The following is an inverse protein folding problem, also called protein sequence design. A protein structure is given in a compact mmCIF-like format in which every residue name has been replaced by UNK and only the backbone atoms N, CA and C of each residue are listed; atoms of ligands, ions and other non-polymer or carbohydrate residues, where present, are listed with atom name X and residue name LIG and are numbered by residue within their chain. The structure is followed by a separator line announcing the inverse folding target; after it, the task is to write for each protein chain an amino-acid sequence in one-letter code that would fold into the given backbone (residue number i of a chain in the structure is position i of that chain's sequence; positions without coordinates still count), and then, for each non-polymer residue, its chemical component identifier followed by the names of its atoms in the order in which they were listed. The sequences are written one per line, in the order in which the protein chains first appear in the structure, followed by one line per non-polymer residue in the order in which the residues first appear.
data_IF_614159067959
#
_entry.id   IF_614159067959
#
_cell.length_a   1.000
_cell.length_b   1.000
_cell.length_c   1.000
_cell.angle_alpha   90.00
_cell.angle_beta   90.00
_cell.angle_gamma   90.00
#
_symmetry.space_group_name_H-M   'P 1'
#
loop_
_entity.id
_entity.type
_entity.pdbx_description
1 polymer ?
#
# COMPACT_ATOMS: atom_id res chain seq x y z
N UNK A 1 23.28 40.63 13.74
CA UNK A 1 23.72 41.51 12.30
C UNK A 1 24.50 40.80 11.59
N UNK A 2 23.98 41.01 10.23
CA UNK A 2 24.91 40.57 8.97
C UNK A 2 26.10 41.03 8.88
N UNK A 3 27.40 40.10 8.47
CA UNK A 3 28.57 40.55 8.16
C UNK A 3 28.91 39.95 7.10
N UNK A 4 28.98 41.11 6.06
CA UNK A 4 29.62 41.08 4.50
C UNK A 4 30.87 41.12 4.52
N UNK A 5 31.90 40.04 4.21
CA UNK A 5 33.13 40.21 3.82
C UNK A 5 33.56 39.74 2.23
N UNK A 6 34.22 40.78 1.75
CA UNK A 6 34.64 40.26 0.36
C UNK A 6 35.83 39.04 -0.09
N UNK A 7 35.51 37.91 -0.59
CA UNK A 7 36.50 36.89 -0.59
C UNK A 7 37.69 37.16 -1.95
N UNK A 8 37.15 37.34 -2.84
CA UNK A 8 37.48 37.64 -4.13
C UNK A 8 36.55 38.61 -5.12
N UNK A 9 37.51 38.44 -6.55
CA UNK A 9 36.57 39.00 -7.84
C UNK A 9 35.21 38.72 -8.04
N UNK A 10 34.43 39.39 -7.46
CA UNK A 10 32.66 38.71 -7.72
C UNK A 10 32.02 37.59 -6.45
N UNK A 11 32.61 37.91 -5.60
CA UNK A 11 33.01 36.89 -4.29
C UNK A 11 32.00 37.41 -2.91
N UNK A 12 30.58 37.88 -2.79
CA UNK A 12 30.41 38.41 -1.83
C UNK A 12 29.89 37.33 -0.90
N UNK A 13 30.67 37.51 0.36
CA UNK A 13 29.89 36.43 1.72
C UNK A 13 29.21 37.14 2.87
N UNK A 14 28.22 36.73 2.75
CA UNK A 14 27.60 37.10 3.84
C UNK A 14 27.28 35.91 4.80
N UNK A 15 27.61 36.54 6.11
CA UNK A 15 27.14 36.09 7.32
C UNK A 15 26.03 36.29 8.49
N UNK A 16 25.31 35.85 8.78
CA UNK A 16 23.85 36.17 9.80
C UNK A 16 24.14 35.87 11.13
N UNK A 17 24.16 36.22 12.28
CA UNK A 17 24.37 35.70 13.49
C UNK A 17 23.20 36.16 14.07
N UNK A 18 22.39 35.89 14.81
CA UNK A 18 21.11 36.64 15.53
C UNK A 18 21.09 35.71 16.87
N UNK A 19 20.67 35.78 17.90
CA UNK A 19 20.64 34.97 18.99
C UNK A 19 19.61 34.50 18.63
N UNK A 20 19.09 32.96 19.15
CA UNK A 20 17.64 32.07 18.79
C UNK A 20 17.63 31.77 17.63
N UNK A 21 18.66 31.79 16.39
CA UNK A 21 18.07 31.31 15.24
C UNK A 21 19.44 30.92 14.65
N UNK A 22 19.90 29.39 13.69
CA UNK A 22 20.83 29.08 13.14
C UNK A 22 21.59 30.26 12.81
N UNK A 23 23.26 30.02 12.50
CA UNK A 23 23.75 30.73 11.52
C UNK A 23 23.63 30.58 10.45
N UNK A 24 23.65 31.60 9.28
CA UNK A 24 23.23 31.46 7.61
C UNK A 24 24.59 31.92 7.10
N UNK A 25 25.03 31.33 6.05
CA UNK A 25 25.90 31.63 5.39
C UNK A 25 25.88 31.80 4.25
N UNK A 26 25.68 32.39 3.08
CA UNK A 26 25.49 32.43 1.38
C UNK A 26 26.39 33.73 0.63
N UNK A 27 26.86 33.09 -0.38
CA UNK A 27 27.88 33.51 -1.24
C UNK A 27 27.20 34.24 -2.20
N UNK A 28 27.33 35.46 -2.95
CA UNK A 28 26.39 36.34 -3.59
C UNK A 28 27.97 36.51 -4.64
N UNK A 29 27.72 36.90 -6.22
CA UNK A 29 28.39 37.78 -6.95
C UNK A 29 28.49 39.50 -7.10
N UNK A 30 27.68 39.63 -6.55
CA UNK A 30 27.24 41.54 -6.11
C UNK A 30 27.47 41.68 -4.96
N UNK A 31 27.43 42.90 -4.81
CA UNK A 31 27.74 43.38 -3.23
C UNK A 31 26.03 44.18 -3.15
N UNK A 32 25.44 44.33 -3.91
CA UNK A 32 23.70 44.72 -3.92
C UNK A 32 23.24 43.70 -3.88
N UNK A 33 23.21 42.32 -4.58
CA UNK A 33 22.66 41.21 -3.98
C UNK A 33 22.44 40.56 -2.61
N UNK A 34 24.24 40.53 -1.89
CA UNK A 34 24.01 40.40 -1.08
C UNK A 34 24.03 41.30 0.07
N UNK A 35 23.62 42.73 0.39
CA UNK A 35 22.73 43.62 0.72
C UNK A 35 21.71 43.31 1.16
N UNK A 36 20.93 43.23 -0.24
CA UNK A 36 19.51 42.94 -0.06
C UNK A 36 18.98 41.36 0.35
N UNK A 37 19.64 40.67 0.50
CA UNK A 37 19.39 39.38 0.73
C UNK A 37 19.73 39.31 2.60
N UNK A 38 20.89 39.90 3.12
CA UNK A 38 20.70 40.11 4.33
C UNK A 38 20.25 40.86 5.05
N UNK A 39 19.49 42.07 4.47
CA UNK A 39 18.43 42.84 5.00
C UNK A 39 16.93 41.97 4.58
N UNK A 40 16.73 41.35 3.64
CA UNK A 40 15.35 40.48 3.50
C UNK A 40 15.65 39.50 4.58
N UNK A 41 16.63 38.53 4.71
CA UNK A 41 16.10 37.72 5.91
C UNK A 41 16.46 38.35 7.57
N UNK A 42 17.18 39.03 7.72
CA UNK A 42 17.44 39.80 8.91
C UNK A 42 15.78 40.30 9.11
N UNK A 43 15.16 40.88 7.99
CA UNK A 43 13.69 41.42 8.84
C UNK A 43 12.80 40.15 8.93
N UNK A 44 12.75 39.17 7.80
CA UNK A 44 12.34 37.88 7.79
C UNK A 44 12.67 37.08 9.78
N UNK A 45 13.80 36.84 10.32
CA UNK A 45 14.33 36.88 11.55
C UNK A 45 13.13 37.54 12.51
N UNK A 46 13.37 39.32 12.30
CA UNK A 46 13.05 40.24 12.85
C UNK A 46 11.38 40.07 12.69
N UNK A 47 10.51 39.83 11.76
CA UNK A 47 9.14 39.16 12.06
C UNK A 47 8.81 38.13 12.78
N UNK A 48 9.82 37.37 12.68
CA UNK A 48 9.40 36.03 13.48
C UNK A 48 8.90 35.28 12.10
N UNK A 49 8.75 35.13 11.29
CA UNK A 49 8.29 34.64 10.02
C UNK A 49 9.56 33.66 9.01
N UNK A 50 10.87 33.50 9.80
CA UNK A 50 11.84 32.69 8.85
C UNK A 50 11.69 31.61 9.37
N UNK A 51 12.10 30.57 8.57
CA UNK A 51 12.18 29.39 8.50
C UNK A 51 13.00 28.73 8.06
N UNK A 52 14.09 27.57 8.38
CA UNK A 52 14.81 27.25 8.14
C UNK A 52 15.10 26.47 6.32
N UNK A 53 15.34 27.38 5.61
CA UNK A 53 15.31 26.25 4.11
C UNK A 53 16.59 25.48 3.96
N UNK A 54 17.81 25.59 4.50
CA UNK A 54 18.85 24.98 4.29
C UNK A 54 18.80 23.54 4.20
N UNK A 55 18.40 23.07 5.19
CA UNK A 55 18.54 21.41 5.09
C UNK A 55 17.30 20.89 3.63
N UNK A 56 16.43 21.70 3.36
CA UNK A 56 15.32 21.05 2.37
C UNK A 56 16.09 21.36 0.99
N UNK A 57 17.14 22.47 1.01
CA UNK A 57 17.21 22.54 0.15
C UNK A 57 19.22 21.74 -0.72
N UNK A 58 19.36 21.32 0.51
CA UNK A 58 20.71 20.58 0.93
C UNK A 58 20.66 18.57 0.26
N UNK A 59 18.86 18.82 1.04
CA UNK A 59 18.64 17.11 0.87
C UNK A 59 18.18 16.96 -0.75
N UNK A 60 18.74 15.98 -0.84
CA UNK A 60 18.23 15.23 -2.51
C UNK A 60 17.24 14.71 -2.33
N UNK A 61 15.83 14.28 -3.05
CA UNK A 61 15.04 13.15 -2.89
C UNK A 61 15.02 11.61 -2.58
N UNK A 62 16.41 11.19 -3.49
CA UNK A 62 17.41 10.18 -3.04
C UNK A 62 17.76 9.60 -1.44
N UNK A 63 18.28 10.88 -0.45
CA UNK A 63 18.67 10.39 0.46
C UNK A 63 17.00 10.61 1.31
N UNK A 64 16.16 11.49 1.14
CA UNK A 64 14.82 11.29 1.74
C UNK A 64 14.23 10.28 1.72
N UNK A 65 14.13 9.40 0.52
CA UNK A 65 13.95 8.10 0.49
C UNK A 65 14.95 7.11 1.10
N UNK A 66 15.81 6.82 1.01
CA UNK A 66 16.80 6.66 1.78
C UNK A 66 16.48 6.97 3.46
N UNK A 67 16.40 7.46 4.02
CA UNK A 67 16.13 8.23 4.98
C UNK A 67 14.86 7.61 5.64
N UNK A 68 13.85 7.76 4.67
CA UNK A 68 12.43 7.14 4.92
C UNK A 68 12.48 5.59 5.03
N UNK A 69 13.24 4.94 4.05
CA UNK A 69 12.95 3.43 3.88
C UNK A 69 13.96 3.37 4.71
N UNK A 70 14.17 3.92 6.38
CA UNK A 70 15.45 3.01 7.05
C UNK A 70 14.72 3.47 8.65
N UNK A 71 13.97 4.83 8.29
CA UNK A 71 13.25 5.12 9.45
C UNK A 71 12.10 4.63 9.64
N UNK A 72 11.11 5.18 8.52
CA UNK A 72 9.55 4.78 8.42
C UNK A 72 8.57 3.51 8.08
N UNK A 73 9.83 3.17 7.17
CA UNK A 73 9.45 1.72 6.25
C UNK A 73 9.21 0.62 7.45
N UNK A 74 10.69 0.65 8.63
CA UNK A 74 10.20 -0.60 9.33
C UNK A 74 9.26 -0.65 10.73
N UNK A 75 8.49 0.44 10.53
CA UNK A 75 7.47 0.84 11.38
C UNK A 75 5.94 0.47 10.83
N UNK A 76 6.05 0.47 9.74
CA UNK A 76 5.02 0.21 8.91
C UNK A 76 4.57 -1.71 8.73
N UNK A 77 3.44 -2.04 8.70
CA UNK A 77 3.14 -3.54 8.38
C UNK A 77 2.82 -3.16 6.71
N UNK A 78 3.04 -2.72 6.06
CA UNK A 78 3.09 -2.25 4.60
C UNK A 78 4.60 -2.27 3.95
N UNK A 79 5.65 -2.57 4.37
CA UNK A 79 6.84 -2.43 4.30
C UNK A 79 7.65 -2.69 2.84
N UNK A 80 7.04 -4.12 2.32
CA UNK A 80 7.61 -4.50 1.12
C UNK A 80 6.99 -3.64 0.41
N UNK A 81 5.54 -3.95 0.03
CA UNK A 81 5.12 -3.04 -0.91
C UNK A 81 5.17 -1.59 -1.37
N UNK A 82 5.66 -1.38 -0.37
CA UNK A 82 5.95 0.23 -0.34
C UNK A 82 7.45 0.83 -0.77
N UNK A 83 8.64 -0.24 -0.42
CA UNK A 83 9.69 -0.55 -0.28
C UNK A 83 9.88 -0.26 -2.58
N UNK A 84 9.00 -1.15 -3.29
CA UNK A 84 9.05 -1.32 -4.32
C UNK A 84 8.68 -0.24 -5.20
N UNK A 85 7.69 0.65 -3.99
CA UNK A 85 7.29 2.04 -4.75
C UNK A 85 8.59 3.31 -4.23
N UNK A 86 9.29 3.14 -3.34
CA UNK A 86 10.51 3.87 -3.27
C UNK A 86 11.38 3.38 -4.11
N UNK A 87 11.72 2.20 -4.49
CA UNK A 87 12.94 1.92 -5.94
C UNK A 87 12.19 2.50 -7.32
N UNK A 88 11.11 2.63 -7.29
CA UNK A 88 10.40 3.11 -8.61
C UNK A 88 11.02 4.61 -8.39
N UNK A 89 10.94 5.81 -7.04
CA UNK A 89 10.83 7.06 -7.17
C UNK A 89 12.30 7.10 -7.34
N UNK A 90 12.76 6.34 -6.66
CA UNK A 90 14.84 6.78 -6.73
C UNK A 90 14.84 6.28 -8.29
N UNK A 91 14.24 5.58 -9.07
CA UNK A 91 14.99 5.43 -10.78
C UNK A 91 14.88 6.22 -11.26
N UNK A 92 13.86 7.51 -11.32
CA UNK A 92 13.61 8.60 -11.68
C UNK A 92 14.38 9.56 -11.70
N UNK A 93 14.37 10.57 -12.96
CA UNK A 93 15.85 11.53 -12.76
C UNK A 93 15.35 12.60 -11.58
N UNK A 94 14.05 12.86 -11.21
CA UNK A 94 13.71 13.75 -10.20
C UNK A 94 14.29 13.32 -8.85
N UNK A 95 15.04 11.88 -8.49
CA UNK A 95 15.29 11.79 -7.18
C UNK A 95 17.00 12.32 -6.92
N UNK A 96 17.37 12.90 -8.06
CA UNK A 96 18.57 13.52 -7.93
C UNK A 96 18.31 14.93 -7.76
N UNK A 97 17.32 15.32 -7.90
CA UNK A 97 17.13 16.94 -7.41
C UNK A 97 16.58 17.35 -5.67
N UNK A 98 17.27 18.11 -5.44
CA UNK A 98 17.10 18.66 -3.43
C UNK A 98 15.31 18.65 -3.61
N UNK A 99 14.79 18.51 -2.49
CA UNK A 99 13.49 18.07 -2.35
C UNK A 99 12.57 19.85 -2.25
N UNK A 100 13.42 20.67 -1.62
CA UNK A 100 13.24 22.10 -2.25
C UNK A 100 12.51 22.52 -3.64
N UNK A 101 12.99 21.79 -4.68
CA UNK A 101 13.12 22.05 -5.96
C UNK A 101 12.39 21.59 -6.66
N UNK A 102 11.57 20.63 -6.06
CA UNK A 102 10.60 19.71 -6.77
C UNK A 102 9.15 20.16 -7.04
N UNK A 103 8.85 20.58 -8.38
CA UNK A 103 7.78 21.30 -8.65
C UNK A 103 6.10 20.36 -8.80
N UNK A 104 4.76 20.46 -8.10
CA UNK A 104 3.66 19.60 -8.97
C UNK A 104 3.79 19.49 -9.77
N UNK A 105 4.61 20.14 -10.84
CA UNK A 105 4.62 19.85 -12.70
C UNK A 105 5.14 18.67 -12.57
N UNK A 106 6.85 18.93 -12.08
CA UNK A 106 7.32 17.39 -11.83
C UNK A 106 6.91 15.95 -11.57
N UNK A 107 6.07 16.26 -10.70
CA UNK A 107 4.76 14.83 -10.03
C UNK A 107 3.96 14.73 -11.04
N UNK A 108 3.28 15.84 -11.87
CA UNK A 108 2.32 15.78 -12.48
C UNK A 108 2.71 15.00 -13.72
N UNK A 109 3.68 15.00 -14.44
CA UNK A 109 4.69 14.32 -15.32
C UNK A 109 4.97 13.20 -14.95
N UNK A 110 5.13 12.71 -14.23
CA UNK A 110 5.47 11.76 -13.59
C UNK A 110 4.17 10.58 -13.58
N UNK A 111 3.42 11.36 -13.29
CA UNK A 111 2.00 10.86 -13.35
C UNK A 111 1.61 10.21 -14.26
N UNK A 112 1.71 11.10 -15.46
CA UNK A 112 0.98 10.87 -16.60
C UNK A 112 1.35 9.98 -17.69
N UNK A 113 3.16 10.41 -17.65
CA UNK A 113 4.24 8.83 -17.85
C UNK A 113 3.41 7.61 -17.05
N UNK A 114 3.22 7.34 -15.87
CA UNK A 114 2.79 6.34 -15.42
C UNK A 114 1.18 5.62 -15.85
N UNK A 115 0.41 6.90 -15.93
CA UNK A 115 -1.00 6.50 -16.50
C UNK A 115 -1.10 5.69 -17.93
N UNK A 116 -0.26 6.29 -18.95
CA UNK A 116 0.28 5.41 -19.91
C UNK A 116 0.37 3.78 -19.75
N UNK A 117 1.32 2.95 -18.67
CA UNK A 117 1.04 2.18 -18.12
C UNK A 117 0.45 1.38 -17.23
N UNK A 118 0.47 1.89 -16.37
CA UNK A 118 -0.73 1.66 -14.86
C UNK A 118 -1.80 1.77 -14.63
N UNK A 119 -2.76 0.99 -13.59
CA UNK A 119 -4.17 1.36 -13.43
C UNK A 119 -3.55 2.58 -12.65
N UNK A 120 -5.17 3.50 -12.30
CA UNK A 120 -4.84 4.39 -11.78
C UNK A 120 -4.83 4.50 -10.60
N UNK A 121 -5.27 3.16 -9.67
CA UNK A 121 -5.14 2.94 -8.48
C UNK A 121 -3.58 2.70 -8.16
N UNK A 122 -2.86 2.30 -8.84
CA UNK A 122 -1.14 1.93 -8.88
C UNK A 122 -0.89 3.27 -8.64
N UNK A 123 -1.13 4.28 -9.43
CA UNK A 123 -0.59 5.59 -9.47
C UNK A 123 -0.84 6.26 -8.24
N UNK A 124 -2.26 6.25 -7.84
CA UNK A 124 -2.54 7.09 -6.84
C UNK A 124 -1.35 6.25 -4.98
N UNK A 125 -0.93 5.27 -5.48
CA UNK A 125 -0.38 4.45 -3.95
C UNK A 125 1.44 4.96 -4.57
N UNK A 126 1.65 5.27 -5.43
CA UNK A 126 2.61 5.92 -5.81
C UNK A 126 2.89 7.33 -5.02
N UNK A 127 1.96 8.13 -5.40
CA UNK A 127 1.76 9.20 -4.80
C UNK A 127 1.73 9.59 -3.52
N UNK A 128 1.20 8.47 -2.78
CA UNK A 128 0.58 8.80 -1.76
C UNK A 128 1.93 8.35 -0.83
N UNK A 129 3.20 7.63 -0.79
CA UNK A 129 4.24 7.40 -0.53
C UNK A 129 4.90 9.00 -0.79
N UNK A 130 5.09 9.49 -1.90
CA UNK A 130 5.68 10.64 -1.79
C UNK A 130 5.26 12.04 -1.25
N UNK A 131 3.48 11.78 -1.01
CA UNK A 131 2.85 13.00 -0.36
C UNK A 131 3.80 12.46 1.02
N UNK A 132 3.54 11.47 1.44
CA UNK A 132 3.87 11.09 3.36
C UNK A 132 5.26 11.38 3.25
N UNK A 133 6.26 10.97 2.31
CA UNK A 133 7.35 11.58 2.71
C UNK A 133 7.84 13.02 2.55
N UNK A 134 6.96 13.71 2.25
CA UNK A 134 6.78 15.68 2.10
C UNK A 134 6.29 15.76 3.18
N UNK A 135 5.37 15.28 3.70
CA UNK A 135 4.57 15.43 5.27
C UNK A 135 5.57 14.55 6.56
N UNK A 136 6.39 13.95 6.68
CA UNK A 136 7.39 13.60 7.39
C UNK A 136 8.27 14.34 7.50
N UNK A 137 9.17 14.75 6.36
CA UNK A 137 10.11 15.83 6.27
C UNK A 137 9.96 16.81 7.04
N UNK A 138 8.66 17.11 6.54
CA UNK A 138 8.10 18.84 7.08
C UNK A 138 8.10 18.54 8.54
N UNK A 139 7.38 17.53 9.65
CA UNK A 139 7.26 17.49 10.32
C UNK A 139 8.13 16.61 12.08
N UNK A 140 8.61 15.67 11.17
CA UNK A 140 9.37 15.67 11.92
C UNK A 140 11.07 15.65 11.55
N UNK A 141 11.35 15.64 10.08
CA UNK A 141 12.69 16.24 9.91
C UNK A 141 13.39 17.85 9.99
N UNK A 142 11.86 18.27 10.34
CA UNK A 142 12.56 19.90 10.66
C UNK A 142 12.52 20.97 9.34
N UNK A 143 11.97 20.47 8.39
CA UNK A 143 12.31 21.10 7.38
C UNK A 143 10.53 21.78 7.21
N UNK A 144 10.11 22.21 8.03
CA UNK A 144 9.23 23.12 8.20
C UNK A 144 8.83 23.88 7.14
N UNK A 145 8.82 24.60 6.33
CA UNK A 145 8.92 25.46 4.74
C UNK A 145 8.41 24.93 3.90
N UNK A 146 9.12 23.20 4.12
CA UNK A 146 8.84 22.15 2.68
C UNK A 146 7.76 22.52 2.11
N UNK A 147 6.99 22.90 0.95
CA UNK A 147 6.04 22.02 0.41
C UNK A 147 5.33 21.29 0.19
N UNK A 148 4.93 20.40 0.58
CA UNK A 148 4.42 18.92 -0.47
C UNK A 148 3.18 19.38 -2.11
N UNK A 149 4.16 18.86 -3.03
CA UNK A 149 4.16 18.91 -4.01
C UNK A 149 3.16 17.74 -4.65
N UNK A 150 2.65 17.08 -3.71
CA UNK A 150 2.03 16.13 -4.46
C UNK A 150 0.04 16.68 -3.96
N UNK A 151 0.05 17.94 -3.19
CA UNK A 151 -1.11 18.28 -3.08
C UNK A 151 -1.59 18.85 -3.79
N UNK A 152 -0.79 19.40 -4.79
CA UNK A 152 -1.49 20.52 -5.82
C UNK A 152 -1.44 19.86 -6.99
N UNK A 153 -1.45 18.27 -7.08
CA UNK A 153 -1.32 17.57 -8.38
C UNK A 153 -2.85 16.90 -8.09
N UNK A 154 -3.42 17.08 -9.53
CA UNK A 154 -5.08 16.39 -9.58
C UNK A 154 -4.92 14.94 -9.57
N UNK A 155 -5.19 13.93 -8.43
CA UNK A 155 -5.45 12.77 -8.55
C UNK A 155 -6.52 11.97 -9.61
N UNK A 156 -5.81 11.06 -10.22
CA UNK A 156 -6.95 10.41 -11.22
C UNK A 156 -7.82 9.78 -10.44
N UNK A 157 -8.66 9.45 -11.10
CA UNK A 157 -9.88 9.03 -9.94
C UNK A 157 -10.13 6.92 -10.23
N UNK A 158 -9.85 5.86 -9.47
CA UNK A 158 -9.60 4.52 -9.67
C UNK A 158 -10.77 4.08 -9.82
N UNK A 159 -11.56 3.84 -10.65
CA UNK A 159 -12.50 3.08 -10.79
C UNK A 159 -12.60 1.67 -10.57
N UNK A 160 -12.02 1.11 -8.99
CA UNK A 160 -12.34 -0.45 -8.82
C UNK A 160 -13.32 -1.04 -8.25
N UNK A 161 -14.32 -0.49 -8.35
CA UNK A 161 -15.83 -1.43 -7.50
C UNK A 161 -15.96 -2.64 -8.30
N UNK A 162 -16.23 -3.73 -7.62
CA UNK A 162 -16.31 -5.35 -7.81
C UNK A 162 -17.91 -5.11 -7.50
N UNK A 163 -18.46 -5.37 -8.42
CA UNK A 163 -20.06 -5.48 -8.62
C UNK A 163 -20.76 -6.89 -8.62
N UNK A 164 -19.85 -7.86 -8.97
CA UNK A 164 -19.92 -9.05 -9.30
C UNK A 164 -19.51 -10.09 -8.35
N UNK A 165 -20.68 -10.96 -7.89
CA UNK A 165 -20.11 -11.94 -6.99
C UNK A 165 -19.98 -13.41 -7.92
N UNK A 166 -19.63 -14.53 -7.01
CA UNK A 166 -19.53 -15.70 -7.45
C UNK A 166 -21.24 -16.06 -7.48
N UNK A 167 -22.21 -16.70 -8.51
CA UNK A 167 -23.25 -17.13 -8.09
C UNK A 167 -23.58 -18.24 -7.20
N UNK A 168 -24.39 -18.22 -5.83
CA UNK A 168 -24.53 -19.00 -5.31
C UNK A 168 -25.39 -20.61 -5.85
N UNK A 169 -25.47 -21.58 -5.66
CA UNK A 169 -26.03 -22.18 -5.71
C UNK A 169 -27.46 -22.09 -4.59
N UNK A 170 -28.20 -21.16 -5.12
CA UNK A 170 -29.85 -21.33 -3.81
C UNK A 170 -30.10 -22.73 -3.68
N UNK A 171 -30.00 -23.36 -2.25
CA UNK A 171 -30.86 -24.52 -2.27
C UNK A 171 -31.85 -24.10 -2.30
N UNK A 172 -32.99 -24.25 -3.72
CA UNK A 172 -34.22 -24.09 -3.62
C UNK A 172 -34.57 -25.15 -2.73
N UNK A 173 -34.92 -25.67 -1.38
CA UNK A 173 -36.05 -25.97 -0.80
C UNK A 173 -37.11 -25.81 -1.10
N UNK A 174 -37.67 -26.64 -1.32
CA UNK A 174 -38.82 -26.41 -3.13
C UNK A 174 -39.65 -25.27 -2.42
N UNK A 175 -40.46 -24.92 -3.71
CA UNK A 175 -42.18 -25.26 -4.06
C UNK A 175 -42.11 -24.50 -5.14
N UNK A 176 -42.88 -25.47 -6.25
CA UNK A 176 -43.30 -24.94 -7.93
C UNK A 176 -44.14 -23.63 -8.03
N UNK A 177 -43.72 -22.93 -8.73
CA UNK A 177 -44.10 -21.99 -9.92
C UNK A 177 -43.91 -22.16 -11.42
N UNK A 178 -44.93 -22.42 -12.23
CA UNK A 178 -44.49 -22.37 -13.39
C UNK A 178 -43.60 -21.43 -14.07
N UNK A 179 -43.33 -21.52 -15.08
CA UNK A 179 -42.89 -20.45 -16.68
C UNK A 179 -42.45 -19.50 -16.48
N UNK A 180 -41.27 -19.54 -17.52
CA UNK A 180 -40.43 -18.54 -17.95
C UNK A 180 -39.70 -18.06 -17.59
N UNK A 181 -38.46 -18.13 -17.32
CA UNK A 181 -37.35 -17.65 -18.27
C UNK A 181 -36.10 -18.06 -18.44
N UNK A 182 -35.53 -18.88 -19.60
CA UNK A 182 -34.78 -20.07 -20.40
C UNK A 182 -33.40 -18.81 -20.43
N UNK A 183 -33.19 -18.61 -19.34
CA UNK A 183 -31.73 -17.56 -19.39
C UNK A 183 -30.70 -18.77 -19.09
N UNK A 184 -30.40 -20.07 -19.67
CA UNK A 184 -28.55 -20.38 -19.85
C UNK A 184 -28.08 -20.72 -18.41
N UNK A 185 -28.41 -22.08 -18.17
CA UNK A 185 -27.70 -22.33 -16.82
C UNK A 185 -26.23 -22.11 -16.89
N UNK A 186 -25.46 -21.46 -16.61
CA UNK A 186 -23.72 -21.06 -16.73
C UNK A 186 -23.89 -20.68 -14.70
N UNK A 187 -25.04 -20.24 -13.97
CA UNK A 187 -24.64 -19.91 -12.90
C UNK A 187 -24.87 -20.93 -11.54
N UNK A 188 -25.55 -22.03 -12.15
CA UNK A 188 -25.32 -23.40 -11.14
C UNK A 188 -23.87 -24.14 -11.30
N UNK A 189 -22.79 -23.80 -9.71
CA UNK A 189 -21.52 -24.24 -9.42
C UNK A 189 -20.74 -23.89 -10.16
N UNK A 190 -20.54 -22.23 -10.41
CA UNK A 190 -19.19 -21.83 -10.63
C UNK A 190 -18.36 -21.97 -9.67
N UNK A 191 -18.13 -22.19 -8.56
CA UNK A 191 -17.10 -22.41 -7.12
C UNK A 191 -16.92 -23.87 -7.39
N UNK A 192 -17.88 -24.64 -7.77
CA UNK A 192 -17.44 -26.20 -7.65
C UNK A 192 -16.36 -26.40 -9.09
N UNK A 193 -17.14 -25.65 -10.50
CA UNK A 193 -16.02 -26.05 -11.42
C UNK A 193 -15.06 -25.18 -10.76
N UNK A 194 -14.74 -24.55 -10.70
CA UNK A 194 -13.39 -23.44 -10.30
C UNK A 194 -12.49 -24.68 -8.94
N UNK A 195 -13.43 -25.70 -7.89
CA UNK A 195 -12.46 -26.07 -7.52
C UNK A 195 -12.20 -27.77 -8.25
N UNK A 196 -13.32 -28.02 -8.81
CA UNK A 196 -12.97 -29.35 -9.61
C UNK A 196 -11.55 -29.00 -10.69
N UNK A 197 -11.52 -27.96 -11.07
CA UNK A 197 -10.06 -27.36 -11.88
C UNK A 197 -8.59 -27.19 -11.41
N UNK A 198 -8.68 -26.78 -10.38
CA UNK A 198 -7.50 -27.06 -9.25
C UNK A 198 -7.31 -27.59 -9.18
N UNK A 199 -5.94 -27.32 -9.24
CA UNK A 199 -4.22 -28.26 -9.49
C UNK A 199 -3.94 -28.24 -7.54
N UNK A 200 -4.50 -27.47 -6.60
CA UNK A 200 -4.08 -27.18 -5.66
C UNK A 200 -4.73 -28.14 -4.48
N UNK A 201 -4.23 -28.90 -3.38
CA UNK A 201 -4.17 -29.53 -2.70
C UNK A 201 -5.32 -28.84 -1.28
N UNK A 202 -5.10 -27.69 -1.40
CA UNK A 202 -5.33 -26.59 -0.37
C UNK A 202 -6.55 -25.74 -1.05
N UNK A 203 -6.56 -25.23 -2.11
CA UNK A 203 -7.26 -24.46 -2.43
C UNK A 203 -8.69 -24.69 -2.72
N UNK A 204 -9.08 -26.00 -2.61
CA UNK A 204 -11.04 -26.40 -2.42
C UNK A 204 -11.48 -26.20 -0.95
N UNK A 205 -10.71 -25.82 0.04
CA UNK A 205 -10.96 -25.85 1.58
C UNK A 205 -10.81 -24.55 1.71
N UNK A 206 -9.70 -23.62 1.31
CA UNK A 206 -9.45 -22.42 1.65
C UNK A 206 -10.82 -21.89 0.69
N UNK A 207 -11.34 -21.98 -0.40
CA UNK A 207 -12.47 -21.28 -1.26
C UNK A 207 -13.54 -21.59 -0.23
N UNK A 208 -14.11 -22.91 0.05
CA UNK A 208 -15.07 -23.19 1.07
C UNK A 208 -14.77 -22.17 2.14
N UNK A 209 -13.97 -22.39 3.22
CA UNK A 209 -13.65 -21.34 3.93
C UNK A 209 -14.00 -19.65 3.82
N UNK A 210 -13.89 -19.14 2.59
CA UNK A 210 -13.57 -18.47 2.57
C UNK A 210 -15.48 -17.44 2.11
N UNK A 211 -16.35 -18.99 1.29
CA UNK A 211 -17.21 -18.47 1.29
C UNK A 211 -18.33 -18.34 2.77
N UNK A 212 -17.73 -19.32 3.14
CA UNK A 212 -18.67 -19.51 4.34
C UNK A 212 -18.55 -18.68 5.71
N UNK A 213 -17.02 -17.75 5.66
CA UNK A 213 -16.57 -17.17 6.88
C UNK A 213 -16.75 -15.66 6.45
N UNK A 214 -16.63 -15.38 5.46
CA UNK A 214 -16.45 -14.08 4.76
C UNK A 214 -15.25 -13.67 5.11
N UNK A 215 -14.17 -14.42 5.77
CA UNK A 215 -12.76 -13.94 5.98
C UNK A 215 -12.14 -13.31 5.07
N UNK A 216 -10.68 -12.19 5.52
CA UNK A 216 -10.14 -11.76 4.52
C UNK A 216 -9.31 -13.00 4.20
N UNK A 217 -8.52 -13.13 2.95
CA UNK A 217 -7.70 -14.12 2.37
C UNK A 217 -6.47 -13.81 3.10
N UNK A 218 -5.98 -12.94 3.72
CA UNK A 218 -4.95 -13.32 4.92
C UNK A 218 -4.83 -13.69 6.04
N UNK A 219 -6.52 -13.33 6.72
CA UNK A 219 -7.10 -14.03 7.90
C UNK A 219 -7.09 -15.42 7.67
N UNK A 220 -7.47 -16.04 6.16
CA UNK A 220 -7.92 -17.43 6.19
C UNK A 220 -6.55 -18.18 6.00
N UNK A 221 -5.20 -17.45 5.03
CA UNK A 221 -4.13 -17.95 5.30
C UNK A 221 -3.16 -18.00 6.94
N UNK A 222 -3.65 -17.10 7.53
CA UNK A 222 -3.10 -17.04 9.27
C UNK A 222 -4.00 -17.43 9.84
N UNK A 223 -4.32 -18.46 9.48
CA UNK A 223 -5.52 -19.18 10.60
C UNK A 223 -4.44 -19.85 11.45
N UNK A 224 -4.32 -20.07 12.29
CA UNK A 224 -3.87 -21.32 13.28
C UNK A 224 -4.92 -22.39 14.25
N UNK A 225 -4.42 -23.57 14.46
CA UNK A 225 -5.11 -24.71 15.25
C UNK A 225 -5.74 -24.33 16.86
N UNK A 226 -4.70 -23.29 17.33
CA UNK A 226 -4.61 -23.01 18.42
C UNK A 226 -6.06 -21.81 19.11
N UNK A 227 -6.27 -21.26 17.53
CA UNK A 227 -7.31 -19.89 17.64
C UNK A 227 -8.29 -20.47 17.12
N UNK A 228 -9.14 -21.89 17.14
CA UNK A 228 -10.09 -22.63 16.17
C UNK A 228 -10.49 -24.01 17.40
N UNK A 229 -11.50 -23.12 17.72
CA UNK A 229 -12.48 -23.71 19.03
C UNK A 229 -13.75 -24.27 18.05
N UNK A 230 -13.69 -25.92 17.21
CA UNK A 230 -14.54 -26.58 16.97
C UNK A 230 -15.60 -27.30 17.52
N UNK A 231 -15.67 -27.47 18.65
CA UNK A 231 -16.81 -27.50 19.43
C UNK A 231 -17.99 -26.06 19.77
N UNK A 232 -17.24 -25.12 20.19
CA UNK A 232 -17.85 -23.94 20.04
C UNK A 232 -18.17 -23.34 18.92
N UNK A 233 -17.62 -23.79 17.95
CA UNK A 233 -17.92 -23.79 16.23
C UNK A 233 -17.17 -21.55 15.65
N UNK A 234 -16.28 -21.89 16.57
CA UNK A 234 -15.45 -20.04 16.59
C UNK A 234 -14.40 -20.41 16.20
N UNK A 235 -13.81 -19.63 15.44
CA UNK A 235 -12.40 -19.04 14.74
C UNK A 235 -12.15 -17.91 15.44
N UNK A 236 -10.91 -17.73 16.39
CA UNK A 236 -10.36 -16.45 16.99
C UNK A 236 -9.46 -16.06 16.53
N UNK A 237 -9.73 -14.81 15.67
CA UNK A 237 -8.71 -13.67 15.17
C UNK A 237 -8.21 -12.85 15.83
N UNK A 238 -6.66 -13.18 16.06
CA UNK A 238 -6.00 -11.99 16.48
C UNK A 238 -5.91 -10.56 16.17
N UNK A 239 -5.88 -9.82 16.40
CA UNK A 239 -5.62 -8.26 15.89
C UNK A 239 -4.85 -7.84 14.70
N UNK A 240 -5.64 -8.38 13.16
CA UNK A 240 -5.28 -7.51 12.23
C UNK A 240 -4.95 -6.73 11.76
N UNK A 241 -4.49 -6.46 10.68
CA UNK A 241 -3.40 -5.28 10.24
C UNK A 241 -4.41 -4.18 10.34
N UNK A 242 -5.43 -4.19 10.71
CA UNK A 242 -6.59 -2.91 9.81
C UNK A 242 -7.48 -3.38 10.80
N UNK A 243 -7.43 -4.17 12.23
CA UNK A 243 -9.16 -4.90 12.14
C UNK A 243 -8.56 -5.13 13.62
N UNK A 244 -9.63 -5.18 14.95
CA UNK A 244 -9.57 -5.37 16.22
C UNK A 244 -9.67 -6.45 16.24
N UNK A 245 -9.27 -7.83 17.12
CA UNK A 245 -9.76 -8.93 18.19
C UNK A 245 -11.04 -9.32 17.58
N UNK A 246 -11.55 -10.24 16.60
CA UNK A 246 -12.56 -10.81 16.75
C UNK A 246 -12.74 -12.06 16.11
N UNK A 247 -13.96 -12.65 17.00
CA UNK A 247 -14.80 -14.04 16.51
C UNK A 247 -15.44 -14.09 15.35
N UNK A 248 -14.84 -15.05 14.62
CA UNK A 248 -15.63 -15.67 13.58
C UNK A 248 -16.64 -16.90 14.08
N UNK A 249 -17.74 -16.44 13.63
CA UNK A 249 -18.81 -18.34 13.84
C UNK A 249 -18.72 -18.82 12.38
N UNK A 250 -18.43 -19.89 12.69
CA UNK A 250 -18.24 -21.02 11.86
C UNK A 250 -19.30 -21.90 11.44
N UNK A 251 -19.86 -21.96 9.84
CA UNK A 251 -21.07 -22.93 9.56
C UNK A 251 -20.75 -24.18 9.73
N UNK A 252 -21.48 -24.94 9.77
CA UNK A 252 -21.51 -26.69 9.88
C UNK A 252 -20.74 -27.05 9.06
N UNK A 253 -20.61 -26.64 7.35
CA UNK A 253 -19.76 -27.04 6.20
C UNK A 253 -18.14 -26.28 6.65
N UNK A 254 -18.01 -25.12 7.35
CA UNK A 254 -16.67 -24.83 7.60
C UNK A 254 -16.18 -25.73 9.03
N UNK A 255 -16.80 -25.99 9.44
CA UNK A 255 -16.16 -26.98 10.58
C UNK A 255 -16.50 -28.35 9.54
N UNK A 256 -16.77 -28.76 8.94
CA UNK A 256 -16.41 -29.92 8.25
C UNK A 256 -15.51 -29.87 7.75
N UNK A 257 -15.32 -28.51 6.95
CA UNK A 257 -14.03 -28.21 6.17
C UNK A 257 -12.65 -28.85 6.76
N UNK A 258 -12.51 -27.69 8.35
CA UNK A 258 -11.76 -27.96 8.75
C UNK A 258 -11.39 -29.42 9.88
N UNK A 259 -12.48 -29.82 10.30
CA UNK A 259 -12.20 -31.23 10.88
C UNK A 259 -11.39 -32.29 10.15
N UNK A 260 -12.16 -32.04 8.61
CA UNK A 260 -11.22 -32.74 7.42
C UNK A 260 -9.95 -32.33 7.32
N UNK A 261 -9.51 -31.43 7.75
CA UNK A 261 -8.11 -30.66 7.47
C UNK A 261 -7.20 -31.33 8.45
N UNK A 262 -7.72 -31.70 9.72
CA UNK A 262 -7.41 -31.52 11.35
C UNK A 262 -7.26 -33.14 10.93
N UNK A 263 -7.89 -33.49 10.94
CA UNK A 263 -7.80 -35.53 10.77
C UNK A 263 -6.22 -36.01 9.35
N UNK A 264 -6.48 -35.31 8.19
CA UNK A 264 -5.22 -35.59 7.97
C UNK A 264 -4.15 -35.29 8.31
N UNK A 265 -4.01 -34.07 8.99
CA UNK A 265 -3.07 -33.66 10.08
C UNK A 265 -2.66 -34.91 11.23
N UNK A 266 -3.97 -35.36 11.97
CA UNK A 266 -3.66 -35.87 13.19
C UNK A 266 -3.10 -37.16 12.89
N UNK A 267 -3.05 -37.30 11.76
CA UNK A 267 -2.52 -38.85 10.98
C UNK A 267 -0.79 -38.80 10.90
N UNK A 268 -0.20 -37.33 10.74
CA UNK A 268 1.46 -36.98 11.26
C UNK A 268 1.82 -36.23 12.25
N UNK A 269 0.91 -35.52 12.87
CA UNK A 269 1.34 -34.80 14.23
C UNK A 269 0.70 -35.51 15.50
N UNK A 270 1.37 -35.48 16.57
CA UNK A 270 0.35 -36.08 17.87
C UNK A 270 0.04 -34.70 18.29
N UNK A 271 0.66 -33.88 18.11
CA UNK A 271 -0.08 -32.43 18.52
C UNK A 271 -0.97 -31.37 17.35
N UNK A 272 -1.96 -31.07 17.04
CA UNK A 272 -2.43 -30.70 16.13
C UNK A 272 -2.22 -29.04 16.18
N UNK A 273 -0.92 -28.01 16.55
CA UNK A 273 -0.95 -26.84 16.65
C UNK A 273 -0.33 -26.07 15.60
N UNK A 274 -0.07 -24.92 15.54
CA UNK A 274 0.76 -23.91 14.18
C UNK A 274 -0.42 -23.46 13.19
N UNK A 275 -0.39 -23.42 11.89
CA UNK A 275 -0.94 -22.60 10.79
C UNK A 275 -1.81 -23.79 10.76
N UNK A 276 -2.73 -23.70 9.94
CA UNK A 276 -4.18 -24.36 9.46
C UNK A 276 -3.75 -24.45 7.77
N UNK A 277 -2.61 -23.82 6.84
CA UNK A 277 -2.72 -24.45 5.82
C UNK A 277 -1.08 -23.26 5.52
N UNK A 278 -0.44 -24.31 5.18
CA UNK A 278 1.20 -23.82 4.75
C UNK A 278 1.48 -23.27 3.68
N UNK A 279 0.39 -22.08 3.17
CA UNK A 279 0.73 -21.65 1.80
C UNK A 279 1.18 -20.21 2.47
N UNK A 280 1.48 -19.46 1.17
CA UNK A 280 1.71 -17.92 1.03
C UNK A 280 0.42 -17.15 0.86
N UNK A 281 -0.05 -16.05 1.05
CA UNK A 281 -1.26 -15.61 0.96
C UNK A 281 -1.61 -15.48 -1.13
N UNK A 282 -0.25 -14.82 -1.73
CA UNK A 282 0.09 -14.38 -2.92
C UNK A 282 -0.21 -16.30 -3.84
N UNK A 283 0.33 -16.98 -3.29
CA UNK A 283 0.40 -18.24 -3.82
C UNK A 283 -0.89 -18.61 -4.21
N UNK A 284 -1.96 -18.29 -2.92
CA UNK A 284 -3.78 -18.61 -2.63
C UNK A 284 -4.37 -17.89 -4.13
N UNK A 285 -3.69 -16.80 -4.64
CA UNK A 285 -4.23 -15.43 -5.75
C UNK A 285 -4.04 -16.41 -6.65
N UNK A 286 -2.40 -16.68 -7.36
CA UNK A 286 -2.18 -17.04 -8.63
C UNK A 286 -3.11 -18.51 -8.02
N UNK A 287 -3.20 -19.60 -7.03
CA UNK A 287 -3.86 -20.72 -7.73
C UNK A 287 -5.06 -20.69 -7.76
N UNK A 288 -5.73 -19.36 -7.57
CA UNK A 288 -7.62 -19.24 -8.31
C UNK A 288 -7.55 -18.57 -9.61
N UNK A 289 -6.15 -17.60 -9.80
CA UNK A 289 -6.22 -17.56 -11.08
C UNK A 289 -6.12 -18.33 -11.84
N UNK A 290 -5.58 -19.52 -11.96
CA UNK A 290 -5.30 -20.65 -13.05
C UNK A 290 -6.23 -21.59 -12.83
N UNK A 291 -6.88 -21.86 -11.49
CA UNK A 291 -8.31 -22.44 -11.89
C UNK A 291 -9.04 -22.28 -12.67
N UNK A 292 -9.58 -20.99 -12.31
CA UNK A 292 -10.34 -19.96 -13.09
C UNK A 292 -10.15 -19.60 -14.51
N UNK A 293 -9.11 -19.87 -15.09
CA UNK A 293 -9.07 -19.87 -16.24
C UNK A 293 -8.91 -21.45 -16.75
N UNK A 294 -8.60 -22.62 -16.36
CA UNK A 294 -9.17 -23.56 -16.44
C UNK A 294 -10.18 -24.16 -16.35
N UNK A 295 -11.14 -23.83 -15.72
CA UNK A 295 -12.73 -24.05 -15.54
C UNK A 295 -13.28 -23.47 -16.47
N UNK A 296 -12.58 -21.96 -16.94
CA UNK A 296 -13.19 -21.32 -18.37
C UNK A 296 -13.37 -22.20 -19.22
N UNK A 297 -12.03 -22.73 -19.63
CA UNK A 297 -11.32 -23.18 -20.62
C UNK A 297 -12.44 -24.35 -20.78
N UNK A 298 -12.32 -24.99 -20.25
CA UNK A 298 -13.36 -26.83 -19.40
C UNK A 298 -15.22 -26.08 -19.93
N UNK A 299 -15.32 -25.13 -19.63
CA UNK A 299 -16.63 -24.63 -19.78
C UNK A 299 -16.88 -24.46 -20.98
N UNK A 300 -15.82 -23.53 -22.05
CA UNK A 300 -16.12 -23.50 -23.59
C UNK A 300 -16.26 -24.57 -24.15
N UNK A 301 -15.37 -25.67 -23.80
CA UNK A 301 -15.27 -27.01 -24.53
C UNK A 301 -16.49 -27.70 -24.43
N UNK A 302 -16.84 -28.08 -23.00
CA UNK A 302 -18.13 -28.34 -22.84
C UNK A 302 -19.19 -27.99 -23.56
N UNK A 303 -19.25 -26.53 -24.06
CA UNK A 303 -20.50 -25.92 -24.94
C UNK A 303 -20.41 -25.68 -26.39
N UNK A 304 -19.10 -26.33 -26.73
CA UNK A 304 -18.86 -26.40 -28.60
C UNK A 304 -19.67 -27.95 -28.86
#
# INVERSE_FOLDING_TARGET
MATIRKRGPYQWAVQIRRKGYPPQNKTFTTKAEADAWAAMTESEMARGVWISRGEAEDTTLEEALDRYENEILPGKKGAEPERSVIRTWRALKLAKRALASIRSTDVAAARDEWLKLYKPATVLRRLAVLSHLFSIARKEWGMESLSNPVELVRKPQANNARTRRIAEVEQTTGESSDEADQGRGADEGELERIVAATGSTLLPSILWLAVETAMRRGEIVDLRWEHIDLKRRVAHLPATKNGSARDVPLSTKAVTTLQTLRDKRADRDARVTGRVFSIRSDAVTRAFERAVARARQLYVEECR
#
